data_IF_205540876741
#
_entry.id   IF_205540876741
#
_cell.length_a   1.000
_cell.length_b   1.000
_cell.length_c   1.000
_cell.angle_alpha   90.00
_cell.angle_beta   90.00
_cell.angle_gamma   90.00
#
_symmetry.space_group_name_H-M   'P 1'
#
loop_
_entity.id
_entity.type
_entity.pdbx_description
1 polymer ?
#
# COMPACT_ATOMS: atom_id res chain seq x y z
N UNK A 1 -9.32 17.35 -86.10
CA UNK A 1 -8.40 16.76 -87.09
C UNK A 1 -6.98 17.93 -86.88
N UNK A 2 -6.13 17.29 -86.33
CA UNK A 2 -4.55 17.77 -86.49
C UNK A 2 -4.37 18.57 -84.97
N UNK A 3 -3.64 17.76 -84.15
CA UNK A 3 -2.30 17.30 -84.32
C UNK A 3 -1.49 18.39 -84.65
N UNK A 4 -0.47 18.67 -83.30
CA UNK A 4 0.94 18.65 -83.44
C UNK A 4 2.02 20.13 -84.59
N UNK A 5 2.32 21.06 -82.96
CA UNK A 5 3.84 20.99 -83.01
C UNK A 5 4.23 22.36 -81.79
N UNK A 6 4.60 22.06 -80.82
CA UNK A 6 5.97 21.53 -80.65
C UNK A 6 7.08 22.93 -80.59
N UNK A 7 7.42 23.74 -79.61
CA UNK A 7 8.53 23.82 -79.24
C UNK A 7 9.59 25.46 -79.01
N UNK A 8 9.79 25.91 -78.06
CA UNK A 8 10.88 27.16 -77.38
C UNK A 8 10.32 28.36 -77.67
N UNK A 9 10.82 29.14 -76.60
CA UNK A 9 11.65 29.65 -76.49
C UNK A 9 11.68 30.28 -74.58
N UNK A 10 12.58 29.50 -73.78
CA UNK A 10 13.12 29.81 -72.36
C UNK A 10 13.15 31.16 -72.09
N UNK A 11 12.96 31.59 -71.33
CA UNK A 11 13.57 33.02 -71.37
C UNK A 11 13.58 33.40 -69.64
N UNK A 12 14.94 32.95 -69.26
CA UNK A 12 15.76 33.39 -68.23
C UNK A 12 14.91 33.50 -66.52
N UNK A 13 14.83 32.84 -65.73
CA UNK A 13 14.77 32.65 -64.64
C UNK A 13 16.41 33.38 -64.02
N UNK A 14 16.10 34.49 -62.71
CA UNK A 14 17.43 34.88 -62.02
C UNK A 14 18.29 33.95 -61.73
N UNK A 15 19.70 34.67 -61.82
CA UNK A 15 20.61 33.48 -61.72
C UNK A 15 20.51 33.26 -59.96
N UNK A 16 20.35 31.98 -59.56
CA UNK A 16 20.60 31.46 -57.83
C UNK A 16 21.89 31.65 -57.85
N UNK A 17 21.96 32.37 -56.75
CA UNK A 17 23.36 32.71 -56.46
C UNK A 17 23.94 31.37 -55.17
N UNK A 18 24.84 30.84 -55.98
CA UNK A 18 25.45 29.45 -55.06
C UNK A 18 25.97 29.43 -53.79
N UNK A 19 25.44 30.91 -53.02
CA UNK A 19 26.32 30.97 -52.17
C UNK A 19 25.17 31.02 -50.74
N UNK A 20 23.37 30.99 -51.25
CA UNK A 20 22.35 31.21 -50.30
C UNK A 20 22.36 29.32 -49.74
N UNK A 21 24.08 29.03 -49.36
CA UNK A 21 24.00 27.63 -48.59
C UNK A 21 23.53 27.40 -46.96
N UNK A 22 23.04 28.69 -46.24
CA UNK A 22 22.77 29.43 -44.85
C UNK A 22 21.24 29.26 -44.44
N UNK A 23 20.54 28.64 -45.20
CA UNK A 23 18.90 28.70 -44.67
C UNK A 23 18.06 27.72 -44.81
N UNK A 24 18.10 26.26 -45.60
CA UNK A 24 17.69 25.29 -45.63
C UNK A 24 18.18 23.77 -44.76
N UNK A 25 19.70 23.58 -43.86
CA UNK A 25 19.91 22.92 -43.04
C UNK A 25 20.31 23.56 -41.88
N UNK A 26 19.21 24.39 -41.04
CA UNK A 26 19.18 24.09 -39.49
C UNK A 26 18.33 23.03 -39.38
N UNK A 27 18.92 21.91 -40.08
CA UNK A 27 19.12 20.37 -39.19
C UNK A 27 19.21 20.94 -37.75
N UNK A 28 17.92 21.16 -36.66
CA UNK A 28 18.22 21.50 -35.37
C UNK A 28 19.58 20.49 -34.99
N UNK A 29 20.43 20.94 -34.89
CA UNK A 29 21.72 20.25 -34.51
C UNK A 29 20.92 19.70 -33.10
N UNK A 30 20.77 18.28 -33.09
CA UNK A 30 20.36 17.31 -31.99
C UNK A 30 21.71 17.69 -31.45
N UNK A 31 21.30 18.28 -30.62
CA UNK A 31 22.11 18.45 -29.30
C UNK A 31 22.44 16.56 -28.53
N UNK A 32 23.41 16.09 -29.23
CA UNK A 32 24.10 15.27 -28.38
C UNK A 32 24.44 15.82 -26.75
N UNK A 33 22.56 16.04 -26.39
CA UNK A 33 22.78 16.57 -25.10
C UNK A 33 23.33 15.12 -24.30
N UNK A 34 24.50 15.07 -23.84
CA UNK A 34 24.87 13.40 -23.29
C UNK A 34 24.10 13.06 -22.33
N UNK A 35 23.69 11.95 -22.91
CA UNK A 35 22.58 10.85 -21.90
C UNK A 35 23.34 10.42 -20.99
N UNK A 36 25.06 10.50 -20.52
CA UNK A 36 25.73 10.81 -19.78
C UNK A 36 25.80 11.84 -18.34
N UNK A 37 25.27 12.62 -18.79
CA UNK A 37 25.17 14.32 -18.07
C UNK A 37 24.02 14.42 -17.62
N UNK A 38 22.67 13.54 -18.07
CA UNK A 38 21.05 13.45 -17.59
C UNK A 38 21.62 12.33 -16.65
N UNK A 39 22.25 10.86 -16.55
CA UNK A 39 22.26 10.32 -16.08
C UNK A 39 23.25 10.14 -14.53
N UNK A 40 24.32 11.21 -14.53
CA UNK A 40 25.34 11.66 -13.55
C UNK A 40 23.79 12.47 -12.35
N UNK A 41 23.20 13.65 -13.38
CA UNK A 41 22.04 14.15 -12.00
C UNK A 41 21.03 13.72 -11.73
N UNK A 42 20.53 12.22 -12.31
CA UNK A 42 19.43 11.67 -12.00
C UNK A 42 19.89 10.26 -10.70
N UNK A 43 20.87 9.80 -11.43
CA UNK A 43 21.51 8.96 -10.51
C UNK A 43 21.72 9.49 -8.88
N UNK A 44 22.12 10.13 -8.52
CA UNK A 44 21.86 10.56 -7.05
C UNK A 44 20.66 11.30 -6.33
N UNK A 45 19.84 11.82 -7.69
CA UNK A 45 18.06 11.90 -7.15
C UNK A 45 17.37 10.62 -6.39
N UNK A 46 17.39 9.71 -7.80
CA UNK A 46 16.45 8.40 -7.99
C UNK A 46 17.53 7.36 -6.52
N UNK A 47 19.01 7.66 -5.83
CA UNK A 47 19.07 7.05 -4.58
C UNK A 47 18.62 7.70 -3.42
N UNK A 48 18.87 9.24 -3.76
CA UNK A 48 17.93 9.91 -2.19
C UNK A 48 16.83 9.62 -2.23
N UNK A 49 15.62 9.04 -3.14
CA UNK A 49 14.09 8.88 -3.15
C UNK A 49 14.08 7.62 -2.55
N UNK A 50 15.08 6.60 -3.29
CA UNK A 50 14.58 5.27 -2.79
C UNK A 50 14.93 5.10 -1.27
N UNK A 51 16.44 5.63 -0.84
CA UNK A 51 16.55 6.22 0.37
C UNK A 51 16.05 6.40 1.39
N UNK A 52 15.41 7.53 0.88
CA UNK A 52 13.59 8.07 1.60
C UNK A 52 12.67 7.25 1.64
N UNK A 53 12.15 6.47 0.54
CA UNK A 53 11.39 5.74 0.78
C UNK A 53 11.89 4.57 1.41
N UNK A 54 12.93 4.27 1.67
CA UNK A 54 13.03 2.93 2.59
C UNK A 54 13.12 3.39 4.02
N UNK A 55 13.59 4.62 4.50
CA UNK A 55 13.44 4.93 5.81
C UNK A 55 12.00 5.26 6.22
N UNK A 56 11.32 5.86 5.61
CA UNK A 56 9.35 5.67 5.36
C UNK A 56 8.93 4.62 5.73
N UNK A 57 9.09 3.67 5.02
CA UNK A 57 8.62 2.51 4.91
C UNK A 57 8.75 1.25 6.39
N UNK A 58 9.97 1.65 6.79
CA UNK A 58 10.88 0.99 7.89
C UNK A 58 10.13 1.73 9.35
N UNK A 59 9.50 3.38 9.19
CA UNK A 59 8.87 4.01 9.91
C UNK A 59 7.14 3.50 10.31
N UNK A 60 6.70 2.81 9.11
CA UNK A 60 5.82 2.67 9.67
C UNK A 60 5.23 1.71 9.46
N UNK A 61 5.98 0.41 9.70
CA UNK A 61 5.91 -1.04 10.53
C UNK A 61 5.57 -0.71 11.48
N UNK A 62 3.91 -1.14 11.86
CA UNK A 62 3.61 -1.28 13.14
C UNK A 62 4.33 -2.15 13.82
N UNK A 63 4.72 -1.63 15.26
CA UNK A 63 5.92 -2.06 16.44
C UNK A 63 4.66 -3.25 17.11
N UNK A 64 5.37 -3.48 18.37
CA UNK A 64 4.67 -4.77 19.03
C UNK A 64 4.06 -3.88 20.13
N UNK A 65 2.88 -4.25 19.92
CA UNK A 65 1.78 -3.71 20.85
C UNK A 65 1.15 -2.72 20.32
N UNK A 66 1.57 -1.97 19.08
CA UNK A 66 0.45 -1.10 17.98
C UNK A 66 -0.99 -1.91 17.70
N UNK A 67 -1.89 -0.99 17.62
CA UNK A 67 -3.17 -1.14 17.31
C UNK A 67 -2.94 -1.40 15.80
N UNK A 68 -3.68 -2.66 15.02
CA UNK A 68 -3.40 -2.68 13.53
C UNK A 68 -4.90 -3.14 12.86
N UNK A 69 -4.86 -2.93 11.62
CA UNK A 69 -6.55 -3.30 11.16
C UNK A 69 -6.11 -4.56 10.54
N UNK A 70 -7.09 -5.92 11.49
CA UNK A 70 -6.60 -7.64 10.96
C UNK A 70 -6.85 -7.23 9.40
N UNK A 71 -6.69 -8.88 8.61
CA UNK A 71 -7.05 -9.26 7.67
C UNK A 71 -9.01 -9.53 7.87
N UNK A 72 -9.61 -9.71 7.05
CA UNK A 72 -10.88 -10.37 7.00
C UNK A 72 -11.14 -11.53 7.60
N UNK A 73 -10.05 -12.69 7.23
CA UNK A 73 -10.00 -13.46 7.75
C UNK A 73 -10.01 -13.99 9.73
N UNK A 74 -8.56 -12.91 9.99
CA UNK A 74 -8.87 -12.95 11.45
C UNK A 74 -10.25 -12.37 12.69
N UNK A 75 -10.61 -11.39 11.64
CA UNK A 75 -11.57 -10.83 12.65
C UNK A 75 -12.87 -11.50 12.42
N UNK A 76 -12.97 -12.34 11.24
CA UNK A 76 -14.08 -13.28 11.24
C UNK A 76 -13.85 -14.72 12.32
N UNK A 77 -12.94 -14.46 12.10
CA UNK A 77 -12.22 -16.11 13.15
C UNK A 77 -12.51 -15.57 14.74
N UNK A 78 -11.78 -14.32 14.98
CA UNK A 78 -12.18 -14.08 16.23
C UNK A 78 -13.68 -13.99 16.67
N UNK A 79 -14.91 -13.79 15.93
CA UNK A 79 -16.27 -13.41 15.99
C UNK A 79 -16.40 -14.39 16.13
N UNK A 80 -16.73 -15.75 14.94
CA UNK A 80 -16.83 -17.06 15.18
C UNK A 80 -16.46 -17.90 16.84
N UNK A 81 -15.27 -17.63 17.29
CA UNK A 81 -15.07 -18.61 18.19
C UNK A 81 -15.86 -17.99 19.59
N UNK A 82 -15.83 -16.57 19.49
CA UNK A 82 -16.55 -15.61 20.74
C UNK A 82 -18.40 -16.38 20.44
N UNK A 83 -18.41 -16.29 19.05
CA UNK A 83 -20.02 -16.68 19.05
C UNK A 83 -20.12 -18.34 19.54
N UNK A 84 -19.21 -19.20 19.48
CA UNK A 84 -19.33 -20.37 19.23
C UNK A 84 -19.06 -20.95 20.48
N UNK A 85 -17.67 -20.51 21.15
CA UNK A 85 -17.21 -21.08 22.04
C UNK A 85 -18.15 -20.44 23.71
N UNK A 86 -17.92 -18.95 23.39
CA UNK A 86 -18.19 -18.19 24.40
C UNK A 86 -20.00 -17.71 24.48
N UNK A 87 -20.34 -18.36 23.39
CA UNK A 87 -22.12 -17.80 22.94
C UNK A 87 -22.19 -16.41 23.13
N UNK A 88 -21.08 -15.56 22.88
CA UNK A 88 -21.74 -14.50 23.08
C UNK A 88 -21.46 -13.52 21.31
N UNK A 89 -22.05 -12.41 21.25
CA UNK A 89 -21.75 -11.31 20.20
C UNK A 89 -20.69 -10.44 20.37
N UNK A 90 -19.39 -10.38 19.75
CA UNK A 90 -18.69 -9.27 19.79
C UNK A 90 -19.03 -8.14 19.49
N UNK A 91 -19.30 -6.91 19.47
CA UNK A 91 -19.85 -5.31 19.75
C UNK A 91 -18.44 -4.66 18.67
N UNK A 92 -17.42 -5.08 19.58
CA UNK A 92 -16.59 -3.79 18.59
C UNK A 92 -14.98 -5.06 19.11
N UNK A 93 -14.06 -5.07 18.23
CA UNK A 93 -12.79 -5.80 18.34
C UNK A 93 -11.28 -4.56 18.15
N UNK A 94 -10.68 -4.32 18.96
CA UNK A 94 -9.68 -3.97 19.03
C UNK A 94 -8.37 -5.05 18.64
N UNK A 95 -7.76 -4.82 17.64
CA UNK A 95 -6.22 -5.16 17.17
C UNK A 95 -5.39 -5.04 17.76
N UNK A 96 -4.44 -6.07 18.31
CA UNK A 96 -2.74 -5.14 18.60
C UNK A 96 -1.50 -6.70 18.08
N UNK A 97 -0.76 -6.24 17.43
CA UNK A 97 0.10 -6.95 16.78
C UNK A 97 1.25 -7.53 18.05
N UNK A 98 1.49 -8.76 17.94
CA UNK A 98 2.14 -9.21 19.10
C UNK A 98 3.39 -9.86 17.97
N UNK A 99 4.40 -10.93 19.22
CA UNK A 99 5.77 -11.55 18.43
C UNK A 99 5.00 -12.70 18.18
N UNK A 100 4.66 -12.77 17.04
CA UNK A 100 4.19 -14.54 17.00
C UNK A 100 3.18 -14.21 16.60
N UNK A 101 2.02 -13.66 17.18
CA UNK A 101 0.22 -13.81 17.52
C UNK A 101 -0.24 -12.48 17.34
N UNK A 102 -1.43 -12.57 17.52
CA UNK A 102 -2.23 -11.54 17.49
C UNK A 102 -2.74 -11.46 18.84
N UNK A 103 -3.29 -10.49 19.51
CA UNK A 103 -3.69 -9.87 20.61
C UNK A 103 -5.26 -8.77 20.17
N UNK A 104 -6.43 -9.75 20.34
CA UNK A 104 -7.17 -9.00 20.38
C UNK A 104 -8.11 -8.65 21.81
N UNK A 105 -8.86 -7.38 21.82
CA UNK A 105 -9.61 -7.09 22.96
C UNK A 105 -10.95 -7.00 22.36
N UNK A 106 -11.85 -7.94 22.72
CA UNK A 106 -13.46 -8.03 22.19
C UNK A 106 -13.93 -7.35 23.25
N UNK A 107 -14.71 -6.35 22.92
CA UNK A 107 -16.02 -6.01 23.84
C UNK A 107 -17.41 -6.77 23.08
N UNK A 108 -17.86 -6.94 24.02
CA UNK A 108 -18.90 -8.10 23.88
C UNK A 108 -20.56 -7.38 24.85
N UNK A 109 -21.87 -8.17 24.08
CA UNK A 109 -22.70 -7.92 24.70
C UNK A 109 -23.73 -7.91 25.87
N UNK A 110 -23.35 -7.52 27.01
CA UNK A 110 -23.59 -7.36 28.42
C UNK A 110 -25.26 -8.26 28.56
N UNK A 111 -25.18 -9.18 29.27
CA UNK A 111 -26.69 -9.78 29.35
C UNK A 111 -26.81 -9.77 31.29
N UNK A 112 -27.22 -8.46 31.57
CA UNK A 112 -27.60 -8.28 32.96
C UNK A 112 -28.89 -8.93 33.70
N UNK A 113 -29.58 -8.74 32.45
CA UNK A 113 -31.18 -10.13 32.66
C UNK A 113 -31.03 -11.58 33.21
N UNK A 114 -29.56 -11.98 33.07
CA UNK A 114 -29.41 -13.10 33.36
C UNK A 114 -28.28 -13.60 34.87
N UNK A 115 -28.78 -14.25 35.95
CA UNK A 115 -27.74 -13.76 37.05
C UNK A 115 -26.38 -14.93 36.61
N UNK A 116 -25.48 -14.31 35.49
CA UNK A 116 -24.28 -15.46 35.62
C UNK A 116 -23.33 -13.98 35.64
N UNK A 117 -22.41 -14.30 37.01
CA UNK A 117 -21.31 -13.20 36.69
C UNK A 117 -20.28 -12.87 35.50
N UNK A 118 -20.22 -14.01 34.47
CA UNK A 118 -19.29 -13.99 33.43
C UNK A 118 -20.20 -13.22 32.17
N UNK A 119 -21.77 -13.43 32.69
CA UNK A 119 -22.67 -12.87 31.33
C UNK A 119 -22.63 -10.95 31.55
N UNK A 120 -22.29 -10.89 32.94
CA UNK A 120 -22.37 -9.14 33.01
C UNK A 120 -21.04 -9.03 32.59
N UNK A 121 -19.63 -9.86 32.42
CA UNK A 121 -18.43 -9.17 31.75
C UNK A 121 -18.73 -8.32 30.83
N UNK A 122 -18.04 -7.25 29.92
CA UNK A 122 -18.20 -7.00 29.22
C UNK A 122 -17.26 -6.74 27.61
N UNK A 123 -16.42 -7.70 28.12
CA UNK A 123 -14.97 -7.65 27.26
C UNK A 123 -13.94 -9.07 27.38
N UNK A 124 -13.67 -9.51 26.69
CA UNK A 124 -12.92 -10.73 26.29
C UNK A 124 -11.41 -10.42 25.69
N UNK A 125 -10.56 -10.93 26.21
CA UNK A 125 -8.98 -11.00 25.89
C UNK A 125 -9.08 -12.24 24.52
N UNK A 126 -8.28 -12.30 23.67
CA UNK A 126 -8.36 -13.69 22.86
C UNK A 126 -6.95 -13.45 22.16
N UNK A 127 -6.31 -14.41 22.41
CA UNK A 127 -5.09 -14.49 21.43
C UNK A 127 -5.28 -15.40 20.13
N UNK A 128 -4.89 -14.93 19.34
CA UNK A 128 -5.29 -15.71 17.64
C UNK A 128 -3.34 -15.64 17.89
N UNK A 129 -3.24 -17.21 17.54
CA UNK A 129 -1.65 -17.75 16.71
C UNK A 129 -1.57 -18.39 15.61
N UNK A 130 -0.99 -17.93 14.22
CA UNK A 130 -1.36 -18.51 13.11
C UNK A 130 -0.83 -19.82 13.38
N UNK A 131 -1.67 -20.94 12.60
CA UNK A 131 -1.74 -22.30 12.25
C UNK A 131 -1.93 -22.66 11.04
N UNK A 132 -1.24 -22.03 9.83
CA UNK A 132 -0.99 -22.51 8.81
C UNK A 132 -1.76 -20.93 8.04
N UNK A 133 -1.69 -21.13 6.55
CA UNK A 133 -2.07 -19.94 6.27
C UNK A 133 -3.61 -19.07 6.17
N UNK A 134 -4.12 -19.58 6.92
CA UNK A 134 -5.90 -19.21 6.86
C UNK A 134 -6.13 -19.85 8.15
N UNK A 135 -5.37 -20.20 9.17
CA UNK A 135 -5.84 -20.97 9.96
C UNK A 135 -5.73 -20.60 11.24
N UNK A 136 -6.51 -19.98 12.42
CA UNK A 136 -5.85 -19.41 13.35
C UNK A 136 -6.42 -20.59 14.85
N UNK A 137 -5.79 -20.29 16.04
CA UNK A 137 -5.44 -21.07 16.96
C UNK A 137 -6.14 -20.01 17.76
N UNK A 138 -7.26 -20.23 18.50
CA UNK A 138 -7.64 -18.76 19.22
C UNK A 138 -8.00 -19.52 20.60
N UNK A 139 -7.44 -18.51 21.53
CA UNK A 139 -7.61 -18.35 23.05
C UNK A 139 -8.11 -17.87 23.90
N UNK A 140 -9.53 -17.66 24.43
CA UNK A 140 -10.13 -16.72 24.93
C UNK A 140 -10.08 -16.68 26.78
N UNK A 141 -9.74 -15.19 27.19
CA UNK A 141 -10.75 -15.20 28.25
C UNK A 141 -10.78 -14.04 29.09
N UNK A 142 -12.00 -13.73 29.92
CA UNK A 142 -13.03 -13.27 30.04
C UNK A 142 -12.30 -12.20 31.24
N UNK A 143 -12.07 -10.83 30.76
CA UNK A 143 -11.17 -9.42 31.32
C UNK A 143 -12.52 -8.99 32.67
N UNK A 144 -11.95 -9.22 33.91
CA UNK A 144 -12.60 -8.79 35.02
C UNK A 144 -12.75 -6.80 34.95
N UNK A 145 -14.11 -7.25 35.48
CA UNK A 145 -13.92 -5.18 35.75
C UNK A 145 -12.90 -4.86 36.99
N UNK A 146 -12.69 -3.83 36.18
CA UNK A 146 -11.02 -3.29 36.47
C UNK A 146 -9.31 -3.30 36.03
N UNK A 147 -9.54 -4.79 35.67
CA UNK A 147 -8.51 -5.58 34.95
C UNK A 147 -8.11 -4.41 33.53
N UNK A 148 -6.64 -4.20 33.41
CA UNK A 148 -6.12 -3.52 32.26
C UNK A 148 -5.19 -4.50 31.97
N UNK A 149 -5.92 -4.96 30.72
CA UNK A 149 -5.37 -6.48 30.12
C UNK A 149 -4.22 -5.56 29.58
N UNK A 150 -2.84 -5.96 29.71
CA UNK A 150 -1.78 -5.66 28.76
C UNK A 150 -1.68 -5.96 27.81
N UNK A 151 -1.98 -5.30 26.30
CA UNK A 151 -1.70 -6.25 25.06
C UNK A 151 -0.07 -6.37 24.77
N UNK A 152 -0.18 -8.24 24.30
CA UNK A 152 1.22 -9.19 23.97
C UNK A 152 1.37 -9.45 25.59
N UNK A 153 0.78 -9.50 26.38
CA UNK A 153 0.55 -10.57 27.66
C UNK A 153 0.35 -11.92 27.60
N UNK A 154 1.02 -12.56 28.27
CA UNK A 154 0.64 -14.19 27.84
C UNK A 154 -0.77 -14.62 28.37
N UNK A 155 -1.59 -15.34 27.82
CA UNK A 155 -3.41 -15.33 28.63
C UNK A 155 -3.53 -16.65 29.27
#
# INVERSE_FOLDING_TARGET
MGLLDQADNAGDAPPLDPNDKSRLFQTLGRESSSSRGYLKVFLPIAGLVVLVGIAFFYLTIPGVGDTFHPQTELDLAVRYHLLEVQKRTATDITFYKCDGFAWAKADVEKRPDIPDPVLQLGSYAVKAVPNGTNHWELTSKPIQNGEKPTPCSGL
#
